data_IF_990075423036
#
_entry.id   IF_990075423036
#
_cell.length_a   1.000
_cell.length_b   1.000
_cell.length_c   1.000
_cell.angle_alpha   90.00
_cell.angle_beta   90.00
_cell.angle_gamma   90.00
#
_symmetry.space_group_name_H-M   'P 1'
#
loop_
_entity.id
_entity.type
_entity.pdbx_description
1 polymer ?
#
# COMPACT_ATOMS: atom_id res chain seq x y z
N UNK A 1 68.54 48.92 -15.19
CA UNK A 1 68.09 48.24 -16.24
C UNK A 1 68.37 46.80 -16.27
N UNK A 2 66.99 46.01 -15.76
CA UNK A 2 66.73 44.35 -15.74
C UNK A 2 65.78 44.55 -16.47
N UNK A 3 65.91 43.15 -17.41
CA UNK A 3 65.24 42.71 -18.28
C UNK A 3 64.67 41.28 -17.33
N UNK A 4 62.51 41.27 -17.50
CA UNK A 4 62.22 40.60 -16.78
C UNK A 4 61.82 39.71 -17.86
N UNK A 5 62.24 38.57 -17.93
CA UNK A 5 61.70 37.07 -18.82
C UNK A 5 60.58 36.56 -17.91
N UNK A 6 59.28 36.52 -18.52
CA UNK A 6 58.22 35.75 -18.63
C UNK A 6 58.28 34.65 -19.21
N UNK A 7 58.04 33.89 -18.43
CA UNK A 7 58.15 32.14 -18.82
C UNK A 7 56.47 32.22 -18.96
N UNK A 8 55.94 31.23 -20.17
CA UNK A 8 54.15 31.24 -20.38
C UNK A 8 54.42 29.79 -20.58
N UNK A 9 54.05 29.17 -19.30
CA UNK A 9 53.60 27.94 -19.27
C UNK A 9 52.75 27.30 -19.96
N UNK A 10 52.37 26.67 -21.27
CA UNK A 10 51.61 25.78 -21.86
C UNK A 10 50.83 24.61 -21.46
N UNK A 11 50.22 24.49 -20.31
CA UNK A 11 49.06 23.42 -20.10
C UNK A 11 48.68 22.75 -21.01
N UNK A 12 49.71 21.26 -21.12
CA UNK A 12 48.76 21.04 -22.45
C UNK A 12 47.94 19.44 -21.13
N UNK A 13 46.72 20.04 -21.31
CA UNK A 13 45.55 18.80 -20.45
C UNK A 13 45.22 18.01 -21.92
N UNK A 14 45.93 17.14 -21.90
CA UNK A 14 45.69 15.61 -22.48
C UNK A 14 44.24 15.35 -21.93
N UNK A 15 43.34 15.21 -22.57
CA UNK A 15 42.23 15.12 -22.26
C UNK A 15 41.92 13.63 -23.13
N UNK A 16 42.40 12.16 -21.98
CA UNK A 16 41.91 11.22 -22.16
C UNK A 16 40.29 10.34 -22.60
N UNK A 17 40.15 10.99 -23.76
CA UNK A 17 39.02 10.04 -24.59
C UNK A 17 38.84 8.80 -23.59
N UNK A 18 37.72 8.67 -22.65
CA UNK A 18 37.07 7.42 -22.25
C UNK A 18 36.15 6.96 -23.60
N UNK A 19 37.11 5.88 -23.91
CA UNK A 19 36.62 4.94 -25.07
C UNK A 19 35.21 4.43 -24.67
N UNK A 20 34.01 4.81 -24.72
CA UNK A 20 33.02 4.34 -24.83
C UNK A 20 32.58 3.05 -25.60
N UNK A 21 33.02 1.81 -25.41
CA UNK A 21 32.38 0.83 -26.22
C UNK A 21 31.23 0.70 -26.34
N UNK A 22 30.41 1.49 -27.20
CA UNK A 22 29.14 1.19 -27.68
C UNK A 22 28.77 0.00 -27.83
N UNK A 23 28.14 -0.38 -27.25
CA UNK A 23 27.69 -2.16 -27.64
C UNK A 23 26.79 -2.23 -29.22
N UNK A 24 26.43 -3.46 -29.64
CA UNK A 24 25.94 -3.48 -30.60
C UNK A 24 24.70 -2.91 -31.28
N UNK A 25 25.17 -1.42 -31.68
CA UNK A 25 23.52 -0.57 -31.99
C UNK A 25 22.86 -1.05 -33.73
N UNK A 26 21.76 -1.54 -33.17
CA UNK A 26 20.84 -2.50 -34.13
C UNK A 26 19.80 -1.37 -34.68
N UNK A 27 20.06 -0.69 -35.67
CA UNK A 27 20.04 0.55 -36.45
C UNK A 27 18.42 -0.24 -36.84
N UNK A 28 17.15 -0.37 -36.53
CA UNK A 28 15.95 -0.61 -37.53
C UNK A 28 16.11 0.16 -38.80
N UNK A 29 15.58 -0.79 -39.33
CA UNK A 29 15.56 -0.44 -40.84
C UNK A 29 13.82 0.10 -41.53
N UNK A 30 12.89 0.36 -40.48
CA UNK A 30 11.01 0.69 -40.93
C UNK A 30 10.95 -0.47 -41.63
N UNK A 31 11.06 -1.99 -42.32
CA UNK A 31 10.51 -2.76 -42.87
C UNK A 31 10.06 -3.33 -41.71
N UNK A 32 8.60 -3.80 -41.55
CA UNK A 32 7.82 -4.64 -40.91
C UNK A 32 8.24 -6.03 -41.46
N UNK A 33 8.34 -7.02 -40.82
CA UNK A 33 8.00 -8.79 -41.14
C UNK A 33 7.39 -9.22 -39.75
N UNK A 34 7.11 -10.35 -40.27
CA UNK A 34 6.23 -11.65 -39.18
C UNK A 34 6.60 -12.66 -39.27
N UNK A 35 7.28 -13.33 -38.34
CA UNK A 35 7.65 -14.72 -38.39
C UNK A 35 6.64 -15.24 -37.36
N UNK A 36 6.51 -16.46 -37.87
CA UNK A 36 5.46 -17.41 -37.04
C UNK A 36 6.15 -18.83 -36.91
N UNK A 37 6.42 -19.24 -35.54
CA UNK A 37 7.34 -20.21 -34.53
C UNK A 37 6.31 -20.87 -33.94
N UNK A 38 6.24 -22.35 -34.24
CA UNK A 38 5.70 -23.60 -33.61
C UNK A 38 6.12 -24.00 -32.49
N UNK A 39 5.93 -24.21 -31.37
CA UNK A 39 6.46 -23.79 -29.86
C UNK A 39 5.29 -25.17 -29.43
N UNK A 40 6.52 -25.86 -28.46
CA UNK A 40 5.96 -27.11 -27.84
C UNK A 40 4.96 -26.64 -26.37
N UNK A 41 3.90 -27.36 -26.19
CA UNK A 41 3.04 -26.35 -25.11
C UNK A 41 3.42 -26.34 -23.71
N UNK A 42 3.53 -25.63 -23.47
CA UNK A 42 3.80 -24.69 -22.02
C UNK A 42 2.82 -24.16 -21.31
N UNK A 43 2.59 -23.78 -19.88
CA UNK A 43 2.09 -23.23 -19.17
C UNK A 43 2.69 -22.40 -18.19
N UNK A 44 4.02 -22.16 -18.22
CA UNK A 44 4.43 -20.71 -17.57
C UNK A 44 5.35 -20.12 -18.88
N UNK A 45 5.30 -18.48 -18.47
CA UNK A 45 5.67 -17.52 -19.81
C UNK A 45 6.94 -16.94 -18.84
N UNK A 46 8.50 -16.67 -19.12
CA UNK A 46 9.27 -16.04 -19.03
C UNK A 46 9.35 -15.40 -20.00
N UNK A 47 9.71 -13.67 -20.06
CA UNK A 47 9.87 -12.71 -20.51
C UNK A 47 11.09 -11.96 -20.50
N UNK A 48 12.01 -11.88 -20.57
CA UNK A 48 13.26 -11.39 -20.85
C UNK A 48 13.50 -10.33 -21.70
N UNK A 49 12.47 -9.84 -22.90
CA UNK A 49 12.83 -9.28 -23.58
C UNK A 49 12.38 -7.56 -23.81
N UNK A 50 12.92 -7.29 -25.11
CA UNK A 50 12.61 -5.55 -24.89
C UNK A 50 11.18 -5.57 -26.09
N UNK A 51 10.65 -6.87 -26.24
CA UNK A 51 9.00 -7.03 -27.62
C UNK A 51 8.32 -6.75 -26.34
N UNK A 52 7.04 -6.31 -27.00
CA UNK A 52 5.74 -6.62 -26.39
C UNK A 52 4.81 -8.10 -26.17
N UNK A 53 4.48 -8.14 -25.29
CA UNK A 53 3.93 -9.70 -25.31
C UNK A 53 2.67 -9.96 -25.38
N UNK A 54 2.10 -10.10 -26.31
CA UNK A 54 0.02 -10.66 -25.92
C UNK A 54 -0.18 -11.79 -25.66
N UNK A 55 -0.95 -12.49 -24.46
CA UNK A 55 -0.60 -14.07 -24.44
C UNK A 55 -1.88 -13.68 -24.19
N UNK A 56 -2.41 -14.94 -25.15
CA UNK A 56 -4.21 -15.04 -24.93
C UNK A 56 -4.35 -16.49 -24.65
N UNK A 57 -5.24 -17.01 -23.33
CA UNK A 57 -5.50 -18.07 -22.61
C UNK A 57 -6.76 -18.67 -23.56
N UNK A 58 -6.52 -19.07 -24.88
CA UNK A 58 -7.25 -20.29 -25.44
C UNK A 58 -7.04 -21.00 -25.96
N UNK A 59 -6.94 -22.13 -27.38
CA UNK A 59 -6.53 -23.18 -28.02
C UNK A 59 -5.39 -23.15 -28.04
N UNK A 60 -4.06 -23.45 -27.88
CA UNK A 60 -2.84 -23.58 -27.90
C UNK A 60 -2.47 -23.37 -29.90
N UNK A 61 -1.84 -22.29 -29.62
CA UNK A 61 -1.43 -22.04 -31.41
C UNK A 61 0.03 -21.42 -31.48
N UNK A 62 0.28 -21.48 -32.64
CA UNK A 62 1.52 -20.96 -33.10
C UNK A 62 1.83 -19.61 -32.62
N UNK A 63 3.10 -19.28 -32.36
CA UNK A 63 3.77 -18.17 -31.84
C UNK A 63 3.92 -16.99 -32.61
N UNK A 64 3.58 -15.65 -32.86
CA UNK A 64 4.08 -15.19 -34.40
C UNK A 64 4.54 -13.58 -33.29
N UNK A 65 5.90 -13.63 -34.12
CA UNK A 65 6.88 -12.13 -34.09
C UNK A 65 6.51 -11.54 -35.10
N UNK A 66 6.16 -10.17 -34.71
CA UNK A 66 6.13 -9.13 -35.51
C UNK A 66 6.58 -7.65 -35.64
N UNK A 67 7.33 -7.51 -36.20
CA UNK A 67 8.28 -6.31 -35.89
C UNK A 67 9.37 -5.98 -37.11
N UNK A 68 10.63 -5.06 -36.77
CA UNK A 68 11.62 -4.94 -37.56
C UNK A 68 12.37 -5.91 -37.77
N UNK A 69 12.76 -5.91 -39.46
CA UNK A 69 13.02 -6.87 -40.13
C UNK A 69 14.52 -7.31 -39.14
N UNK A 70 14.91 -6.36 -38.91
CA UNK A 70 16.68 -6.24 -37.84
C UNK A 70 16.24 -7.09 -36.62
N UNK A 71 15.38 -6.26 -36.06
CA UNK A 71 15.06 -6.66 -34.61
C UNK A 71 14.61 -7.66 -34.39
N UNK A 72 13.42 -8.60 -35.06
CA UNK A 72 12.82 -9.70 -35.06
C UNK A 72 13.81 -11.07 -35.37
N UNK A 73 15.07 -10.93 -35.84
CA UNK A 73 15.64 -12.18 -35.46
C UNK A 73 16.54 -11.86 -34.46
N UNK A 74 16.54 -11.27 -33.98
CA UNK A 74 17.25 -10.94 -32.20
C UNK A 74 16.29 -11.33 -31.22
N UNK A 75 15.28 -11.79 -31.46
CA UNK A 75 14.58 -12.44 -30.51
C UNK A 75 14.60 -14.02 -30.61
N UNK A 76 14.79 -14.45 -29.21
CA UNK A 76 15.04 -15.96 -29.28
C UNK A 76 13.65 -16.41 -28.35
N UNK A 77 12.99 -17.49 -29.25
CA UNK A 77 12.02 -17.90 -27.98
C UNK A 77 12.20 -19.82 -27.93
N UNK A 78 11.94 -20.28 -26.94
CA UNK A 78 12.43 -21.95 -26.64
C UNK A 78 11.42 -22.13 -25.78
N UNK A 79 10.73 -23.48 -25.36
CA UNK A 79 10.31 -24.30 -24.38
C UNK A 79 11.05 -25.14 -23.73
N UNK A 80 11.21 -24.79 -22.75
CA UNK A 80 11.97 -25.63 -21.75
C UNK A 80 10.77 -25.77 -20.89
N UNK A 81 11.00 -27.11 -20.00
CA UNK A 81 10.11 -27.84 -18.88
C UNK A 81 8.89 -26.95 -18.83
N UNK A 82 7.86 -26.90 -19.84
CA UNK A 82 6.77 -26.57 -20.20
C UNK A 82 6.39 -25.00 -20.07
N UNK A 83 8.03 -24.46 -19.95
CA UNK A 83 8.36 -22.80 -19.85
C UNK A 83 8.60 -22.38 -21.04
N UNK A 84 8.12 -21.36 -21.86
CA UNK A 84 8.46 -20.95 -23.05
C UNK A 84 8.85 -19.65 -22.30
N UNK A 85 10.36 -19.49 -22.94
CA UNK A 85 11.24 -18.39 -22.40
C UNK A 85 11.47 -17.64 -23.88
N UNK A 86 11.13 -16.32 -23.82
CA UNK A 86 11.50 -15.14 -24.45
C UNK A 86 12.30 -14.15 -24.27
N UNK A 87 13.35 -14.19 -24.79
CA UNK A 87 14.47 -13.20 -24.53
C UNK A 87 15.45 -12.80 -25.58
N UNK A 88 16.16 -11.60 -25.20
CA UNK A 88 17.33 -11.39 -26.19
C UNK A 88 18.34 -12.28 -26.75
N UNK A 89 18.85 -12.05 -27.99
CA UNK A 89 20.19 -12.76 -28.20
C UNK A 89 21.21 -12.29 -27.57
N UNK A 90 21.24 -11.19 -27.24
CA UNK A 90 22.73 -10.47 -26.52
C UNK A 90 21.85 -9.73 -25.48
N UNK A 91 22.48 -9.36 -24.23
CA UNK A 91 22.39 -8.73 -23.25
C UNK A 91 22.49 -6.90 -23.47
N UNK A 92 22.91 -6.70 -24.55
CA UNK A 92 22.93 -5.35 -24.44
C UNK A 92 22.43 -4.91 -25.50
N UNK A 93 21.37 -3.75 -25.88
CA UNK A 93 21.22 -3.05 -27.15
C UNK A 93 20.93 -1.70 -26.93
N UNK A 94 21.63 -0.88 -27.59
CA UNK A 94 21.12 0.64 -27.72
C UNK A 94 20.36 1.17 -29.04
N UNK A 95 19.38 1.15 -28.61
CA UNK A 95 17.83 1.59 -29.16
C UNK A 95 18.07 3.36 -30.10
N UNK A 96 17.68 3.69 -30.92
CA UNK A 96 17.41 4.83 -30.92
C UNK A 96 16.10 5.23 -30.79
N UNK A 97 15.44 6.33 -29.98
CA UNK A 97 14.27 6.60 -29.55
C UNK A 97 12.79 5.88 -30.30
N UNK A 98 13.63 6.25 -31.85
CA UNK A 98 12.33 6.22 -32.85
C UNK A 98 12.03 4.96 -33.22
N UNK A 99 12.54 3.74 -32.03
CA UNK A 99 12.18 2.36 -33.04
C UNK A 99 11.15 2.00 -31.66
N UNK A 100 10.00 1.60 -32.89
CA UNK A 100 8.76 1.11 -31.97
C UNK A 100 9.09 -0.53 -31.21
N UNK A 101 9.00 -1.20 -30.59
CA UNK A 101 9.63 -2.52 -29.86
C UNK A 101 8.50 -3.43 -31.17
N UNK A 102 8.90 -4.85 -31.62
CA UNK A 102 8.09 -5.53 -31.84
C UNK A 102 7.42 -6.23 -31.14
N UNK A 103 5.82 -6.40 -31.62
CA UNK A 103 4.80 -7.49 -30.79
C UNK A 103 4.96 -9.01 -30.81
N UNK A 104 5.30 -9.62 -29.63
CA UNK A 104 5.43 -11.33 -29.93
C UNK A 104 3.84 -11.48 -29.29
N UNK A 105 2.45 -12.09 -29.98
CA UNK A 105 1.34 -12.64 -29.72
C UNK A 105 1.56 -14.04 -29.24
N UNK A 106 0.78 -14.79 -28.58
CA UNK A 106 1.22 -16.64 -28.05
C UNK A 106 -0.28 -16.61 -27.38
N UNK A 107 -0.37 -17.89 -27.98
CA UNK A 107 -1.48 -18.51 -27.35
C UNK A 107 -1.87 -19.70 -26.45
N UNK A 108 -2.07 -19.65 -25.34
CA UNK A 108 -1.41 -21.52 -24.36
C UNK A 108 -3.24 -21.77 -24.17
N UNK A 109 -3.37 -23.44 -23.63
CA UNK A 109 -4.61 -23.49 -23.08
C UNK A 109 -4.79 -23.32 -21.82
N UNK A 110 -3.65 -23.08 -21.09
CA UNK A 110 -3.42 -22.53 -19.83
C UNK A 110 -2.34 -21.90 -18.92
N UNK A 111 -2.43 -21.02 -18.27
CA UNK A 111 -1.33 -20.16 -17.87
C UNK A 111 -1.39 -20.15 -16.64
N UNK A 112 -0.02 -20.95 -15.83
CA UNK A 112 -0.33 -20.58 -14.44
C UNK A 112 1.02 -19.83 -13.74
N UNK A 113 1.88 -19.50 -14.82
CA UNK A 113 2.94 -18.25 -14.32
C UNK A 113 3.19 -17.67 -15.30
N UNK A 114 3.53 -16.36 -15.08
CA UNK A 114 4.56 -15.46 -16.08
C UNK A 114 5.56 -14.72 -15.08
N UNK A 115 6.33 -14.69 -15.73
CA UNK A 115 7.70 -13.63 -14.69
C UNK A 115 7.63 -12.76 -16.27
N UNK A 116 7.97 -11.74 -15.85
CA UNK A 116 8.54 -10.54 -16.29
C UNK A 116 9.52 -9.59 -16.16
N UNK A 117 10.98 -10.00 -16.46
CA UNK A 117 12.18 -9.02 -16.05
C UNK A 117 12.43 -7.93 -17.41
N UNK A 118 12.04 -8.26 -18.34
CA UNK A 118 12.01 -7.36 -19.98
C UNK A 118 11.40 -5.95 -19.72
N UNK A 119 11.69 -5.08 -20.48
CA UNK A 119 11.47 -3.83 -20.90
C UNK A 119 10.11 -3.63 -21.93
N UNK A 120 9.82 -4.85 -22.71
CA UNK A 120 8.48 -5.06 -23.25
C UNK A 120 7.32 -5.17 -22.48
N UNK A 121 6.64 -4.57 -22.88
CA UNK A 121 5.18 -4.41 -21.74
C UNK A 121 4.53 -5.72 -21.78
N UNK A 122 3.50 -6.30 -21.08
CA UNK A 122 3.16 -7.85 -21.76
C UNK A 122 1.26 -7.42 -21.05
N UNK A 123 0.60 -8.02 -21.93
CA UNK A 123 -0.79 -8.08 -21.77
C UNK A 123 -0.90 -9.67 -21.54
N UNK A 124 -1.93 -10.34 -20.93
CA UNK A 124 -2.69 -11.28 -20.53
C UNK A 124 -3.97 -11.16 -20.62
N UNK A 125 -4.42 -11.88 -21.65
CA UNK A 125 -5.85 -12.26 -21.68
C UNK A 125 -7.22 -13.48 -21.37
N UNK A 126 -8.17 -13.45 -21.10
CA UNK A 126 -8.38 -14.39 -21.15
C UNK A 126 -8.27 -15.31 -19.73
N UNK A 127 -7.33 -14.92 -19.03
CA UNK A 127 -6.91 -15.55 -17.98
C UNK A 127 -8.74 -16.62 -17.07
N UNK A 128 -8.02 -18.06 -16.92
CA UNK A 128 -9.33 -18.98 -16.07
C UNK A 128 -8.64 -20.21 -15.54
N UNK A 129 -8.22 -19.84 -14.82
CA UNK A 129 -7.06 -20.74 -13.96
C UNK A 129 -7.81 -21.00 -12.79
N UNK A 130 -7.56 -21.74 -11.80
CA UNK A 130 -8.26 -21.53 -10.40
C UNK A 130 -6.38 -21.52 -9.37
N UNK A 131 -5.26 -20.66 -9.83
CA UNK A 131 -4.20 -20.17 -9.27
C UNK A 131 -3.01 -19.64 -10.29
N UNK A 132 -2.69 -18.68 -10.30
CA UNK A 132 -2.03 -17.53 -10.61
C UNK A 132 -1.22 -16.86 -10.62
N UNK A 133 0.50 -17.46 -10.56
CA UNK A 133 1.76 -17.00 -10.23
C UNK A 133 1.99 -15.74 -10.91
N UNK A 134 2.23 -14.54 -10.71
CA UNK A 134 3.30 -13.39 -11.34
C UNK A 134 4.41 -13.24 -10.42
N UNK A 135 5.42 -13.06 -11.13
CA UNK A 135 6.51 -12.28 -10.68
C UNK A 135 7.30 -11.06 -11.97
N UNK A 136 7.08 -9.74 -11.46
CA UNK A 136 7.55 -8.89 -12.26
C UNK A 136 8.56 -8.02 -11.72
N UNK A 137 9.50 -8.35 -12.25
CA UNK A 137 11.03 -7.17 -11.78
C UNK A 137 11.91 -6.59 -12.93
N UNK A 138 10.99 -6.66 -14.03
CA UNK A 138 11.36 -5.17 -14.82
C UNK A 138 10.65 -4.19 -15.31
N UNK A 139 11.24 -3.31 -16.15
CA UNK A 139 10.40 -2.17 -16.40
C UNK A 139 9.39 -2.03 -17.07
N UNK A 140 9.03 -2.84 -17.77
CA UNK A 140 8.02 -3.62 -18.62
C UNK A 140 6.47 -3.50 -17.50
N UNK A 141 5.63 -2.59 -18.76
CA UNK A 141 4.52 -2.95 -17.53
C UNK A 141 3.57 -4.15 -17.71
N UNK A 142 2.67 -4.25 -17.20
CA UNK A 142 1.89 -6.01 -17.16
C UNK A 142 0.45 -5.47 -16.77
N UNK A 143 -0.45 -6.23 -17.58
CA UNK A 143 -2.22 -5.87 -17.68
C UNK A 143 -2.59 -7.46 -17.92
N UNK A 144 -3.26 -7.48 -16.61
CA UNK A 144 -4.14 -9.04 -16.58
C UNK A 144 -5.56 -8.70 -16.43
N UNK A 145 -6.07 -9.37 -17.55
CA UNK A 145 -7.44 -9.50 -18.00
C UNK A 145 -7.94 -11.04 -17.63
N UNK A 146 -9.11 -11.08 -16.72
CA UNK A 146 -9.84 -12.48 -17.10
C UNK A 146 -10.46 -12.91 -15.17
N UNK A 147 -9.91 -13.93 -14.92
CA UNK A 147 -10.90 -14.47 -13.70
C UNK A 147 -9.41 -15.99 -13.45
N UNK A 148 -9.21 -15.86 -11.70
CA UNK A 148 -8.66 -16.84 -11.39
C UNK A 148 -8.92 -17.05 -9.84
N UNK A 149 -8.63 -18.11 -9.29
CA UNK A 149 -8.77 -18.70 -7.69
C UNK A 149 -7.58 -17.94 -7.18
N UNK A 150 -6.58 -18.58 -6.86
CA UNK A 150 -5.80 -17.85 -5.77
C UNK A 150 -5.13 -16.64 -7.00
N UNK A 151 -4.65 -15.66 -6.59
CA UNK A 151 -3.48 -14.76 -7.59
C UNK A 151 -2.02 -14.58 -6.07
N UNK A 152 -1.18 -15.07 -6.56
CA UNK A 152 -0.06 -14.50 -6.37
C UNK A 152 0.80 -13.60 -6.99
N UNK A 153 1.04 -12.57 -6.59
CA UNK A 153 2.01 -11.49 -6.72
C UNK A 153 3.49 -10.94 -6.48
N UNK A 154 4.16 -11.45 -7.37
CA UNK A 154 5.82 -10.85 -6.55
C UNK A 154 5.98 -9.64 -7.07
N UNK A 155 5.98 -8.27 -6.62
CA UNK A 155 6.40 -6.75 -7.87
C UNK A 155 7.57 -6.32 -7.07
N UNK A 156 8.55 -6.41 -7.92
CA UNK A 156 10.04 -5.52 -7.26
C UNK A 156 10.42 -4.61 -8.51
N UNK A 157 9.92 -4.76 -9.98
CA UNK A 157 10.42 -4.22 -11.12
C UNK A 157 9.56 -2.61 -10.93
N UNK A 158 10.12 -1.64 -11.99
CA UNK A 158 9.85 -0.35 -11.95
C UNK A 158 8.17 0.09 -12.83
N UNK A 159 7.90 -1.23 -13.49
CA UNK A 159 6.83 -1.55 -14.87
C UNK A 159 5.27 -1.37 -14.00
N UNK A 160 4.25 -0.62 -13.79
CA UNK A 160 2.78 -0.75 -13.46
C UNK A 160 2.16 -2.36 -13.71
N UNK A 161 1.39 -2.89 -12.91
CA UNK A 161 0.79 -3.70 -12.71
C UNK A 161 -1.17 -3.33 -12.80
N UNK A 162 -1.38 -3.00 -14.03
CA UNK A 162 -3.01 -3.15 -14.09
C UNK A 162 -3.63 -4.42 -14.23
N UNK A 163 -4.31 -5.12 -13.52
CA UNK A 163 -5.19 -5.59 -12.76
C UNK A 163 -6.64 -5.48 -12.90
N UNK A 164 -6.94 -4.63 -13.12
CA UNK A 164 -8.40 -3.34 -12.94
C UNK A 164 -9.54 -4.59 -13.39
N UNK A 165 -9.19 -5.09 -14.63
CA UNK A 165 -10.06 -6.40 -15.39
C UNK A 165 -9.93 -7.52 -15.11
N UNK A 166 -8.99 -7.88 -13.70
CA UNK A 166 -8.71 -9.45 -12.91
C UNK A 166 -9.86 -9.71 -11.86
N UNK A 167 -10.38 -11.06 -11.55
CA UNK A 167 -10.98 -11.21 -10.82
C UNK A 167 -10.86 -12.17 -10.44
N UNK A 168 -10.06 -12.13 -8.77
CA UNK A 168 -9.43 -13.51 -8.13
C UNK A 168 -10.93 -13.46 -6.93
N UNK A 169 -10.60 -14.91 -6.28
CA UNK A 169 -11.16 -15.64 -5.49
C UNK A 169 -10.63 -14.88 -4.08
N UNK A 170 -9.09 -15.13 -3.61
CA UNK A 170 -8.27 -14.77 -3.22
C UNK A 170 -6.75 -14.23 -3.61
N UNK A 171 -6.08 -13.38 -2.73
CA UNK A 171 -5.03 -12.27 -3.35
C UNK A 171 -3.58 -12.76 -2.56
N UNK A 172 -2.56 -12.75 -2.82
CA UNK A 172 -1.18 -12.67 -1.85
C UNK A 172 -0.48 -11.93 -2.76
N UNK A 173 0.07 -10.22 -2.38
CA UNK A 173 0.76 -9.48 -2.41
C UNK A 173 2.05 -9.03 -2.09
N UNK A 174 3.30 -9.31 -2.64
CA UNK A 174 4.48 -8.79 -1.80
C UNK A 174 4.58 -7.89 -2.98
N UNK A 175 4.69 -6.38 -2.61
CA UNK A 175 5.21 -5.52 -2.99
C UNK A 175 6.32 -4.72 -2.67
N UNK A 176 7.71 -4.66 -3.51
CA UNK A 176 9.08 -4.26 -3.17
C UNK A 176 9.78 -3.10 -4.31
N UNK A 177 8.68 -3.16 -5.35
CA UNK A 177 8.85 -1.90 -6.34
C UNK A 177 8.61 -0.85 -6.35
N UNK A 178 8.74 0.08 -7.37
CA UNK A 178 8.32 1.88 -7.23
C UNK A 178 7.15 1.35 -8.40
N UNK A 179 7.23 0.41 -9.30
CA UNK A 179 5.66 0.34 -9.86
C UNK A 179 4.90 0.31 -9.06
N UNK A 180 3.37 0.94 -10.11
CA UNK A 180 2.34 1.05 -9.25
C UNK A 180 1.53 -0.43 -9.47
N UNK A 181 0.48 -1.06 -7.91
CA UNK A 181 -0.43 -2.37 -8.39
C UNK A 181 -2.16 -1.19 -8.15
N UNK A 182 -2.57 -1.97 -9.76
CA UNK A 182 -4.27 -1.81 -9.30
C UNK A 182 -4.63 -3.02 -9.57
N UNK A 183 -5.62 -3.32 -8.72
CA UNK A 183 -5.99 -4.88 -8.56
C UNK A 183 -7.95 -4.57 -8.81
N UNK A 184 -8.68 -4.95 -9.25
CA UNK A 184 -9.96 -5.34 -9.56
C UNK A 184 -10.34 -5.92 -8.49
N UNK A 185 -11.83 -7.18 -8.90
CA UNK A 185 -12.11 -8.04 -7.31
C UNK A 185 -11.43 -8.30 -7.21
N UNK A 186 -11.40 -8.56 -6.05
CA UNK A 186 -11.42 -9.63 -5.08
C UNK A 186 -12.62 -10.58 -3.71
N UNK A 187 -12.87 -11.46 -4.39
CA UNK A 187 -14.16 -12.47 -3.78
C UNK A 187 -13.88 -12.64 -2.17
N UNK A 188 -12.29 -12.84 -1.59
CA UNK A 188 -12.36 -13.33 -0.30
C UNK A 188 -11.39 -12.57 0.06
N UNK A 189 -10.06 -13.20 0.88
CA UNK A 189 -9.01 -13.00 1.68
C UNK A 189 -7.99 -12.04 0.73
N UNK A 190 -7.83 -11.10 0.90
CA UNK A 190 -6.48 -10.57 0.47
C UNK A 190 -5.47 -9.79 1.32
N UNK A 191 -4.13 -10.73 1.29
CA UNK A 191 -2.90 -10.31 1.81
C UNK A 191 -2.01 -9.48 1.06
N UNK A 192 -1.54 -8.26 2.03
CA UNK A 192 -0.70 -7.28 1.41
C UNK A 192 0.30 -7.09 1.81
N UNK A 193 1.45 -7.52 1.71
CA UNK A 193 2.99 -6.89 2.22
C UNK A 193 4.09 -6.28 0.86
N UNK A 194 3.96 -4.61 1.45
CA UNK A 194 4.51 -3.39 1.19
C UNK A 194 5.46 -3.50 1.94
N UNK A 195 6.66 -2.96 0.82
CA UNK A 195 7.89 -2.48 1.50
C UNK A 195 8.46 -1.13 0.44
N UNK A 196 7.79 -1.36 -0.83
CA UNK A 196 8.00 -0.52 -2.19
C UNK A 196 7.84 0.92 -2.22
N UNK A 197 8.28 1.76 -2.91
CA UNK A 197 7.45 3.07 -2.83
C UNK A 197 6.50 3.32 -4.02
N UNK A 198 6.23 2.65 -5.00
CA UNK A 198 4.78 2.18 -5.59
C UNK A 198 3.63 2.03 -5.04
N UNK A 199 2.46 2.59 -5.41
CA UNK A 199 1.31 2.92 -4.77
C UNK A 199 0.68 1.06 -5.09
N UNK A 200 -0.33 0.30 -3.80
CA UNK A 200 -1.04 -0.13 -4.08
C UNK A 200 -2.61 0.34 -3.88
N UNK A 201 -3.68 0.26 -5.09
CA UNK A 201 -4.47 -0.15 -4.95
C UNK A 201 -5.73 -1.33 -4.83
N UNK A 202 -6.69 -1.55 -4.43
CA UNK A 202 -7.94 -3.17 -4.73
C UNK A 202 -9.32 -2.29 -4.46
N UNK A 203 -9.85 -2.53 -6.04
CA UNK A 203 -10.71 -1.56 -5.76
C UNK A 203 -12.04 -2.19 -5.54
N UNK A 204 -12.26 -3.11 -5.41
CA UNK A 204 -13.36 -4.08 -4.67
C UNK A 204 -13.10 -5.60 -4.12
N UNK A 205 -13.09 -5.62 -2.70
CA UNK A 205 -13.02 -6.82 -1.55
C UNK A 205 -14.93 -7.45 -1.20
N UNK A 206 -15.14 -8.33 -2.36
CA UNK A 206 -16.38 -8.49 -1.92
C UNK A 206 -16.94 -8.39 -0.63
N UNK A 207 -15.70 -10.24 0.00
CA UNK A 207 -16.33 -10.73 1.33
C UNK A 207 -14.71 -11.28 1.53
N UNK A 208 -14.02 -10.74 2.72
CA UNK A 208 -13.44 -11.34 3.38
C UNK A 208 -12.27 -10.56 4.15
N UNK A 209 -11.42 -11.24 4.30
CA UNK A 209 -10.30 -10.57 5.80
C UNK A 209 -9.31 -9.96 5.18
N UNK A 210 -8.60 -8.74 5.29
CA UNK A 210 -7.79 -7.96 5.08
C UNK A 210 -6.31 -7.99 6.19
N UNK A 211 -5.42 -8.56 5.55
CA UNK A 211 -4.06 -8.71 5.83
C UNK A 211 -2.99 -7.36 5.37
N UNK A 212 -2.81 -6.36 6.11
CA UNK A 212 -2.00 -5.31 5.28
C UNK A 212 -0.80 -5.17 6.04
N UNK A 213 0.54 -5.50 5.87
CA UNK A 213 1.85 -4.84 6.22
C UNK A 213 2.34 -4.14 5.69
N UNK A 214 2.33 -2.66 5.80
CA UNK A 214 3.21 -1.59 5.42
C UNK A 214 4.41 -0.93 5.77
N UNK A 215 5.67 -1.29 4.99
CA UNK A 215 6.39 -0.52 6.01
C UNK A 215 7.21 0.31 4.70
N UNK A 216 6.76 0.68 3.78
CA UNK A 216 7.39 1.21 2.27
C UNK A 216 6.79 2.80 2.46
N UNK A 217 7.16 3.32 1.74
CA UNK A 217 6.71 4.56 1.71
C UNK A 217 5.68 4.91 0.65
N UNK A 218 5.30 3.70 -0.28
CA UNK A 218 4.19 3.75 -1.23
C UNK A 218 2.53 3.50 -0.31
N UNK A 219 1.92 4.19 -0.82
CA UNK A 219 0.38 3.96 -0.37
C UNK A 219 -0.55 3.29 -0.47
N UNK A 220 -1.26 2.47 0.61
CA UNK A 220 -2.42 1.07 0.40
C UNK A 220 -3.60 1.73 0.43
N UNK A 221 -4.41 1.49 -0.51
CA UNK A 221 -5.72 1.84 -1.04
C UNK A 221 -7.01 0.69 -1.19
N UNK A 222 -7.39 0.21 -0.27
CA UNK A 222 -8.58 -1.07 -0.08
C UNK A 222 -9.73 -0.64 -0.28
N UNK A 223 -10.98 -0.38 -0.76
CA UNK A 223 -11.91 -0.71 -0.88
C UNK A 223 -12.98 -2.05 -1.41
N UNK A 224 -14.15 -2.08 -0.44
CA UNK A 224 -15.27 -3.37 -0.44
C UNK A 224 -16.24 -3.60 0.94
N UNK A 225 -16.58 -4.84 1.01
CA UNK A 225 -17.12 -5.59 2.51
C UNK A 225 -16.03 -6.17 2.97
N UNK A 226 -15.07 -5.49 3.87
CA UNK A 226 -13.66 -6.49 4.84
C UNK A 226 -14.51 -6.61 5.89
N UNK A 227 -14.59 -7.96 6.05
CA UNK A 227 -15.15 -8.67 6.89
C UNK A 227 -14.13 -9.23 9.01
N UNK A 228 -12.94 -8.98 8.41
CA UNK A 228 -11.57 -8.84 9.20
C UNK A 228 -10.45 -8.14 8.85
N UNK A 229 -9.84 -7.46 9.71
CA UNK A 229 -8.71 -6.58 9.63
C UNK A 229 -7.66 -6.43 10.58
N UNK A 230 -6.45 -6.96 9.97
CA UNK A 230 -5.17 -7.02 11.33
C UNK A 230 -4.27 -6.06 10.25
N UNK A 231 -3.85 -4.90 10.70
CA UNK A 231 -3.06 -4.16 10.01
C UNK A 231 -1.30 -3.38 10.66
N UNK A 232 -0.79 -3.26 10.47
CA UNK A 232 0.47 -3.53 10.30
C UNK A 232 1.24 -2.55 9.16
N UNK A 233 1.19 -0.90 9.77
CA UNK A 233 1.50 0.20 9.51
C UNK A 233 2.99 1.27 10.16
N UNK A 234 4.33 0.61 9.23
CA UNK A 234 5.22 1.17 10.11
C UNK A 234 6.13 2.03 8.92
N UNK A 235 5.40 2.35 7.94
CA UNK A 235 5.81 3.14 6.78
C UNK A 235 5.36 4.33 6.65
N UNK A 236 6.16 5.38 5.57
CA UNK A 236 5.95 6.39 5.70
C UNK A 236 5.28 6.79 4.52
N UNK A 237 4.42 5.80 3.51
CA UNK A 237 3.23 5.76 2.76
C UNK A 237 1.86 5.78 4.12
N UNK A 238 0.57 6.40 3.39
CA UNK A 238 -0.59 6.98 3.98
C UNK A 238 -1.54 5.03 3.80
N UNK A 239 -2.11 4.78 4.90
CA UNK A 239 -2.96 3.42 4.22
C UNK A 239 -4.59 4.28 4.50
N UNK A 240 -5.30 3.53 3.44
CA UNK A 240 -6.92 3.68 3.78
C UNK A 240 -7.76 2.45 3.26
N UNK A 241 -8.39 2.14 4.25
CA UNK A 241 -9.55 1.27 4.36
C UNK A 241 -11.00 1.39 4.63
N UNK A 242 -11.73 0.99 3.42
CA UNK A 242 -12.92 1.67 3.31
C UNK A 242 -13.93 0.42 3.01
N UNK A 243 -15.13 0.58 3.61
CA UNK A 243 -16.00 -0.39 3.82
C UNK A 243 -15.65 -1.82 4.79
N UNK A 244 -15.43 -1.22 6.05
CA UNK A 244 -15.38 -2.34 7.10
C UNK A 244 -16.40 -2.68 7.40
N UNK A 245 -17.09 -3.82 8.05
CA UNK A 245 -17.94 -4.27 8.55
C UNK A 245 -17.31 -5.78 9.66
N UNK A 246 -16.40 -5.17 10.84
CA UNK A 246 -15.33 -6.14 10.98
C UNK A 246 -16.16 -6.23 12.16
N UNK A 247 -16.07 -7.78 12.72
CA UNK A 247 -16.48 -8.12 14.59
C UNK A 247 -15.07 -7.71 15.23
N UNK A 248 -13.65 -8.53 14.86
CA UNK A 248 -12.55 -8.13 15.94
C UNK A 248 -11.70 -7.52 14.94
N UNK A 249 -11.16 -5.88 15.10
CA UNK A 249 -9.79 -5.38 14.10
C UNK A 249 -8.82 -4.89 15.25
N UNK A 250 -7.57 -5.59 14.59
CA UNK A 250 -6.34 -5.04 15.02
C UNK A 250 -5.41 -3.85 14.11
N UNK A 251 -5.18 -3.05 14.95
CA UNK A 251 -4.44 -2.22 13.96
C UNK A 251 -3.29 -1.75 14.96
N UNK A 252 -1.58 -1.65 14.35
CA UNK A 252 -0.93 -0.96 14.97
C UNK A 252 -0.18 0.18 13.90
N UNK A 253 0.09 1.34 14.51
CA UNK A 253 0.51 1.81 13.42
C UNK A 253 1.96 2.85 14.71
N UNK A 254 2.94 2.79 13.77
CA UNK A 254 4.58 2.54 14.15
C UNK A 254 5.22 3.45 13.16
N UNK A 255 4.91 3.79 12.16
CA UNK A 255 5.72 4.30 11.27
C UNK A 255 4.83 6.04 11.28
N UNK A 256 5.55 7.18 10.34
CA UNK A 256 4.44 8.37 10.30
C UNK A 256 3.99 8.80 9.31
N UNK A 257 3.50 7.34 8.83
CA UNK A 257 2.41 7.56 7.36
C UNK A 257 1.14 7.19 8.54
N UNK A 258 0.04 7.94 7.60
CA UNK A 258 -1.40 8.52 8.09
C UNK A 258 -2.66 7.24 7.39
N UNK A 259 -3.12 7.13 8.64
CA UNK A 259 -4.50 5.84 8.65
C UNK A 259 -5.94 6.30 8.21
N UNK A 260 -6.06 5.73 7.45
CA UNK A 260 -8.21 6.15 7.49
C UNK A 260 -8.59 5.18 7.18
N UNK A 261 -9.66 4.81 8.67
CA UNK A 261 -10.63 4.09 8.22
C UNK A 261 -11.89 4.49 8.32
N UNK A 262 -13.00 3.58 7.61
CA UNK A 262 -14.18 3.81 7.33
C UNK A 262 -15.20 2.71 7.61
N UNK A 263 -16.14 2.47 8.08
CA UNK A 263 -17.18 1.63 7.84
C UNK A 263 -17.61 1.16 9.40
N UNK A 264 -17.74 0.25 9.97
CA UNK A 264 -18.20 -0.10 10.79
C UNK A 264 -17.24 -1.24 12.23
N UNK A 265 -16.50 -1.29 13.15
CA UNK A 265 -16.14 -2.29 14.10
C UNK A 265 -16.66 -2.65 15.35
N UNK A 266 -16.90 -4.00 15.54
CA UNK A 266 -17.37 -4.28 17.02
C UNK A 266 -16.19 -3.85 17.98
N UNK A 267 -15.17 -4.46 17.80
CA UNK A 267 -14.12 -4.38 18.46
C UNK A 267 -12.54 -3.97 17.74
N UNK A 268 -12.08 -2.93 18.12
CA UNK A 268 -11.26 -2.82 17.76
C UNK A 268 -9.79 -2.58 19.09
N UNK A 269 -8.41 -2.99 18.31
CA UNK A 269 -7.41 -2.47 19.25
C UNK A 269 -6.46 -1.63 18.70
N UNK A 270 -6.19 -0.90 19.38
CA UNK A 270 -5.33 -0.09 18.33
C UNK A 270 -4.39 0.54 19.43
N UNK A 271 -2.59 -0.14 18.43
CA UNK A 271 -1.45 0.54 18.99
C UNK A 271 -0.47 1.61 18.15
N UNK A 272 -0.89 2.75 18.79
CA UNK A 272 -0.22 4.05 17.86
C UNK A 272 1.31 4.31 18.78
N UNK A 273 2.28 3.94 18.06
CA UNK A 273 3.85 4.44 18.50
C UNK A 273 4.39 5.49 17.52
N UNK A 274 3.77 5.58 16.50
CA UNK A 274 4.50 6.64 15.81
C UNK A 274 4.04 7.84 15.42
N UNK A 275 4.41 8.36 14.55
CA UNK A 275 4.37 9.89 14.50
C UNK A 275 2.75 10.26 13.20
N UNK A 276 2.53 9.26 12.62
CA UNK A 276 1.11 9.21 11.73
C UNK A 276 0.03 9.15 12.02
N UNK A 277 -1.02 10.22 11.62
CA UNK A 277 -2.40 9.63 12.60
C UNK A 277 -3.66 9.11 11.93
N UNK A 278 -4.62 8.81 13.15
CA UNK A 278 -5.61 8.16 12.54
C UNK A 278 -6.87 8.94 12.20
N UNK A 279 -7.48 8.65 10.86
CA UNK A 279 -8.60 9.47 11.08
C UNK A 279 -9.36 8.29 10.95
N UNK A 280 -10.80 8.64 11.96
CA UNK A 280 -11.66 7.20 11.84
C UNK A 280 -12.53 7.83 11.84
N UNK A 281 -13.21 9.53 11.78
CA UNK A 281 -14.51 10.24 11.67
C UNK A 281 -15.37 9.16 10.96
N UNK A 282 -15.38 8.53 10.18
CA UNK A 282 -16.08 7.39 9.84
C UNK A 282 -16.57 6.50 10.00
N UNK A 283 -16.15 5.71 11.24
CA UNK A 283 -15.83 4.59 11.66
C UNK A 283 -16.64 4.49 13.09
N UNK A 284 -17.78 3.34 12.74
CA UNK A 284 -18.62 3.49 13.92
C UNK A 284 -17.55 2.16 14.96
N UNK A 285 -17.64 2.33 16.04
CA UNK A 285 -16.95 1.63 16.74
C UNK A 285 -18.00 0.91 18.35
N UNK A 286 -18.02 -0.12 18.31
CA UNK A 286 -18.42 -0.77 20.01
C UNK A 286 -17.58 -0.34 20.84
N UNK A 287 -16.28 -1.05 20.46
CA UNK A 287 -15.75 -1.10 21.67
C UNK A 287 -14.05 -0.76 21.48
N UNK A 288 -13.51 0.19 22.08
CA UNK A 288 -12.38 0.66 21.52
C UNK A 288 -11.31 0.22 22.63
N UNK A 289 -10.01 -0.71 22.27
CA UNK A 289 -8.58 -0.11 22.90
C UNK A 289 -7.78 0.18 22.41
N UNK A 290 -7.21 1.75 23.11
CA UNK A 290 -6.37 2.47 22.28
C UNK A 290 -5.25 2.42 23.62
N UNK A 291 -4.31 1.87 22.86
CA UNK A 291 -2.75 2.29 23.44
C UNK A 291 -1.95 3.44 22.48
N UNK A 292 -1.70 4.70 22.93
CA UNK A 292 -1.13 5.62 22.07
C UNK A 292 0.15 6.24 23.14
N UNK A 293 1.80 5.90 22.98
CA UNK A 293 2.77 5.55 22.73
C UNK A 293 3.31 7.15 21.68
N UNK A 294 2.94 6.94 20.54
CA UNK A 294 3.59 8.33 20.01
C UNK A 294 2.66 9.42 20.09
N UNK A 295 3.25 10.58 19.17
CA UNK A 295 2.92 11.71 18.74
C UNK A 295 2.15 11.84 17.73
N UNK A 296 1.42 10.63 17.20
CA UNK A 296 0.43 10.46 16.42
C UNK A 296 -0.63 10.97 17.14
N UNK A 297 -2.03 11.33 16.46
CA UNK A 297 -3.00 11.81 16.96
C UNK A 297 -4.17 10.70 16.36
N UNK A 298 -4.85 10.54 17.25
CA UNK A 298 -6.03 9.77 17.03
C UNK A 298 -7.35 10.49 16.78
N UNK A 299 -8.40 10.19 15.73
CA UNK A 299 -9.72 11.03 15.67
C UNK A 299 -10.82 10.10 15.37
N UNK A 300 -11.81 10.04 15.90
CA UNK A 300 -12.89 9.27 16.58
C UNK A 300 -14.02 9.66 16.29
N UNK A 301 -15.05 9.81 14.89
CA UNK A 301 -16.61 10.18 15.54
C UNK A 301 -16.96 9.43 16.35
N UNK A 302 -17.54 8.10 16.73
CA UNK A 302 -18.59 7.24 16.92
C UNK A 302 -18.11 5.98 17.73
N UNK A 303 -17.92 6.41 18.75
CA UNK A 303 -17.97 5.24 20.18
C UNK A 303 -19.18 4.90 21.06
N UNK A 304 -19.93 3.74 20.78
CA UNK A 304 -21.05 3.30 21.33
C UNK A 304 -21.03 2.72 22.11
N UNK A 305 -19.93 1.72 22.80
CA UNK A 305 -20.17 1.53 24.59
C UNK A 305 -19.25 1.03 25.02
N UNK A 306 -17.95 1.23 24.75
CA UNK A 306 -16.72 1.85 25.77
C UNK A 306 -15.37 1.94 24.85
N UNK A 307 -14.91 2.94 25.83
CA UNK A 307 -13.49 3.20 25.48
C UNK A 307 -12.69 2.49 26.82
N UNK A 308 -11.49 2.52 26.47
CA UNK A 308 -10.43 1.62 27.25
C UNK A 308 -9.39 2.60 26.57
N UNK A 309 -8.61 3.60 27.06
CA UNK A 309 -7.37 4.72 26.26
C UNK A 309 -6.33 4.94 27.37
N UNK A 310 -5.23 4.50 27.21
CA UNK A 310 -3.50 4.68 27.50
C UNK A 310 -3.16 5.59 26.66
N UNK A 311 -2.71 7.08 27.32
CA UNK A 311 -2.13 7.73 26.49
C UNK A 311 -0.97 8.23 27.36
N UNK A 312 0.51 7.59 26.65
CA UNK A 312 1.36 8.17 27.25
C UNK A 312 2.41 9.33 26.36
N UNK A 313 1.91 9.12 25.38
CA UNK A 313 2.78 10.29 24.07
C UNK A 313 2.02 11.18 23.98
N UNK A 314 2.71 12.09 22.97
CA UNK A 314 2.11 13.56 22.80
C UNK A 314 1.64 13.44 21.75
N UNK A 315 0.66 12.54 21.24
CA UNK A 315 -0.47 12.78 20.51
C UNK A 315 -2.28 12.83 21.19
N UNK A 316 -2.83 13.92 20.63
CA UNK A 316 -3.78 14.03 21.23
C UNK A 316 -4.98 12.82 20.77
N UNK A 317 -6.08 12.88 21.43
CA UNK A 317 -7.19 11.84 21.13
C UNK A 317 -8.25 12.63 20.89
N UNK A 318 -9.32 12.61 20.19
CA UNK A 318 -10.45 13.10 19.61
C UNK A 318 -12.09 12.10 19.87
N UNK A 319 -12.28 12.42 20.72
CA UNK A 319 -13.65 11.09 20.75
C UNK A 319 -14.70 11.74 20.85
N UNK A 320 -15.76 11.53 19.48
CA UNK A 320 -17.26 11.42 19.61
C UNK A 320 -18.17 10.16 20.40
N UNK A 321 -18.72 10.55 21.57
CA UNK A 321 -19.68 9.11 22.19
C UNK A 321 -21.00 9.12 21.88
N UNK A 322 -21.91 8.09 21.22
CA UNK A 322 -23.11 7.73 21.01
C UNK A 322 -23.76 7.17 21.94
N UNK A 323 -24.11 7.38 23.15
CA UNK A 323 -24.50 7.07 24.48
C UNK A 323 -23.55 5.47 24.98
N UNK A 324 -22.22 6.06 25.18
CA UNK A 324 -21.51 4.99 25.83
C UNK A 324 -21.62 4.68 27.01
N UNK A 325 -21.38 3.30 27.65
CA UNK A 325 -21.56 2.40 28.86
C UNK A 325 -20.86 2.78 29.86
N UNK A 326 -18.93 3.22 29.40
CA UNK A 326 -18.37 2.91 29.93
C UNK A 326 -17.12 3.82 29.16
N UNK A 327 -16.14 5.16 29.98
CA UNK A 327 -15.19 5.65 29.34
C UNK A 327 -14.29 5.40 30.37
N UNK A 328 -13.24 4.85 29.86
CA UNK A 328 -12.23 5.06 30.70
C UNK A 328 -11.05 5.39 30.58
N UNK A 329 -9.86 6.01 31.00
CA UNK A 329 -8.83 6.86 30.47
C UNK A 329 -7.70 7.29 31.49
N UNK A 330 -6.54 7.06 30.56
CA UNK A 330 -5.15 6.95 31.50
C UNK A 330 -4.39 7.83 30.69
N UNK A 331 -4.32 8.88 31.01
CA UNK A 331 -3.29 10.23 30.60
C UNK A 331 -2.11 10.68 31.33
N UNK A 332 -1.01 9.81 30.98
CA UNK A 332 0.59 10.12 31.31
C UNK A 332 1.58 10.85 31.04
N UNK A 333 1.15 11.29 29.56
CA UNK A 333 1.80 11.94 28.40
C UNK A 333 1.14 13.54 28.35
N UNK A 334 1.77 14.37 27.49
CA UNK A 334 1.52 15.71 27.28
C UNK A 334 0.24 15.91 26.29
N UNK A 335 0.01 14.82 25.89
CA UNK A 335 -1.19 14.93 24.85
C UNK A 335 -2.78 15.74 25.42
N UNK A 336 -3.53 16.04 24.48
CA UNK A 336 -4.83 16.46 24.76
C UNK A 336 -5.93 15.04 24.59
N UNK A 337 -6.70 15.03 25.46
CA UNK A 337 -8.18 14.38 25.24
C UNK A 337 -8.80 15.32 25.12
N UNK A 338 -9.72 15.19 23.98
CA UNK A 338 -11.61 15.97 23.67
C UNK A 338 -11.89 14.93 23.83
N UNK A 339 -13.17 14.72 24.32
CA UNK A 339 -14.61 14.13 24.58
C UNK A 339 -15.85 15.10 24.24
N UNK A 340 -16.41 14.05 23.56
CA UNK A 340 -17.82 14.99 23.48
C UNK A 340 -18.95 13.85 22.69
N UNK A 341 -20.24 14.19 23.04
CA UNK A 341 -21.43 13.40 22.89
C UNK A 341 -22.07 12.97 24.11
N UNK A 342 -22.50 11.68 23.79
CA UNK A 342 -23.02 11.30 25.22
C UNK A 342 -22.73 9.76 26.11
N UNK A 343 -22.63 9.68 27.26
CA UNK A 343 -22.17 9.04 27.63
C UNK A 343 -22.39 8.33 29.12
N UNK A 344 -22.42 7.15 30.00
CA UNK A 344 -23.15 6.81 31.65
C UNK A 344 -21.72 7.33 32.24
N UNK A 345 -20.66 6.81 32.10
CA UNK A 345 -19.54 6.94 33.58
C UNK A 345 -18.19 7.05 32.29
N UNK A 346 -17.57 7.92 33.06
CA UNK A 346 -15.88 8.07 32.78
C UNK A 346 -15.21 8.23 34.17
N UNK A 347 -14.48 7.19 33.67
CA UNK A 347 -13.34 7.30 34.60
C UNK A 347 -11.96 7.56 34.45
N UNK A 348 -11.44 8.76 34.60
CA UNK A 348 -10.07 8.84 33.94
C UNK A 348 -9.18 9.12 35.45
N UNK A 349 -7.45 8.82 34.79
CA UNK A 349 -6.31 9.63 35.90
C UNK A 349 -5.55 10.70 34.57
N UNK A 350 -5.64 11.38 35.21
CA UNK A 350 -4.58 13.07 34.77
C UNK A 350 -3.60 12.31 35.02
N UNK A 351 -2.20 12.37 35.03
CA UNK A 351 -0.70 12.67 35.52
C UNK A 351 -0.09 13.06 34.64
N UNK A 352 0.08 13.22 33.13
CA UNK A 352 0.84 13.96 32.65
C UNK A 352 0.20 15.43 32.49
N UNK A 353 0.70 16.58 31.31
CA UNK A 353 0.76 17.66 31.48
C UNK A 353 -0.34 17.65 30.03
N UNK A 354 -1.20 17.09 30.03
CA UNK A 354 -2.05 17.61 28.68
C UNK A 354 -3.70 17.84 29.49
N UNK A 355 -4.35 18.40 28.51
CA UNK A 355 -5.65 18.84 28.89
C UNK A 355 -6.73 17.56 28.75
N UNK A 356 -7.85 16.93 29.72
CA UNK A 356 -9.05 16.63 29.53
C UNK A 356 -10.00 17.38 29.32
N UNK A 357 -10.33 17.81 28.09
CA UNK A 357 -11.83 18.41 27.75
C UNK A 357 -13.07 17.29 27.54
N UNK A 358 -13.77 17.25 28.57
CA UNK A 358 -15.21 16.21 28.54
C UNK A 358 -16.31 17.86 28.59
N UNK A 359 -16.29 18.89 28.74
CA UNK A 359 -17.24 19.57 28.99
C UNK A 359 -18.38 19.38 28.12
N UNK A 360 -17.89 19.05 26.89
CA UNK A 360 -19.15 18.75 25.91
C UNK A 360 -19.53 17.47 25.95
N UNK A 361 -19.14 16.66 26.85
CA UNK A 361 -19.52 14.83 26.98
C UNK A 361 -20.94 14.94 27.95
N UNK A 362 -22.21 14.70 27.67
CA UNK A 362 -23.22 14.31 28.79
C UNK A 362 -22.87 13.39 29.69
N UNK A 363 -22.44 13.27 30.61
CA UNK A 363 -22.40 11.92 31.86
C UNK A 363 -23.28 11.95 32.69
N UNK A 364 -23.68 10.62 32.73
CA UNK A 364 -24.25 10.40 34.40
C UNK A 364 -23.81 10.41 35.55
N UNK A 365 -22.13 9.92 35.19
CA UNK A 365 -20.86 10.02 36.46
C UNK A 365 -19.83 9.95 35.85
N UNK A 366 -19.39 11.08 36.48
CA UNK A 366 -17.62 10.91 36.43
C UNK A 366 -17.16 10.93 37.76
N UNK A 367 -15.53 10.36 38.01
CA UNK A 367 -14.80 9.84 38.70
C UNK A 367 -12.98 9.79 38.41
N UNK A 368 -13.00 11.44 38.68
CA UNK A 368 -11.29 11.96 37.94
C UNK A 368 -10.34 11.89 39.05
N UNK A 369 -9.43 11.63 38.25
CA UNK A 369 -7.63 11.91 39.42
C UNK A 369 -7.17 12.95 38.97
N UNK A 370 -6.87 13.79 39.18
CA UNK A 370 -5.83 14.43 38.67
C UNK A 370 -4.26 14.88 39.92
N UNK A 371 -3.68 14.16 39.04
CA UNK A 371 -1.78 14.32 39.68
C UNK A 371 -1.20 14.85 39.07
N UNK A 372 -1.06 15.33 38.08
CA UNK A 372 -0.20 16.46 37.38
C UNK A 372 -0.37 17.48 36.93
N UNK A 373 0.59 18.15 36.44
CA UNK A 373 0.43 19.79 36.09
C UNK A 373 -0.62 20.63 35.36
N UNK A 374 -2.10 19.54 35.83
CA UNK A 374 -3.35 19.41 34.00
C UNK A 374 -4.33 20.02 35.18
N UNK A 375 -5.56 19.87 33.98
CA UNK A 375 -6.79 20.05 34.24
C UNK A 375 -7.62 18.54 33.93
N UNK A 376 -8.79 18.90 34.17
CA UNK A 376 -9.70 17.98 33.53
C UNK A 376 -10.90 18.95 33.57
N UNK A 377 -12.05 18.63 32.66
CA UNK A 377 -13.25 19.61 32.26
C UNK A 377 -14.30 18.86 31.97
N UNK A 378 -15.61 18.64 33.29
CA UNK A 378 -16.34 17.24 32.78
C UNK A 378 -17.55 18.16 32.99
N UNK A 379 -18.87 17.39 32.48
CA UNK A 379 -20.41 17.99 32.39
C UNK A 379 -21.19 16.49 32.61
N UNK A 380 -21.51 16.96 34.25
CA UNK A 380 -22.11 15.48 34.98
C UNK A 380 -23.98 16.26 34.95
N UNK A 381 -24.90 15.55 34.76
CA UNK A 381 -26.00 15.71 34.61
C UNK A 381 -26.37 15.85 36.21
N UNK A 382 -27.74 16.52 36.38
CA UNK A 382 -28.18 16.48 38.01
C UNK A 382 -29.29 16.67 37.49
N UNK A 383 -30.43 16.31 38.56
CA UNK A 383 -31.59 16.43 38.54
C UNK A 383 -32.32 17.93 38.41
N UNK A 384 -31.37 18.74 38.36
CA UNK A 384 -31.98 20.00 37.63
C UNK A 384 -31.32 20.64 36.12
N UNK A 385 -30.54 19.53 35.62
CA UNK A 385 -29.97 20.29 34.29
C UNK A 385 -28.29 19.29 34.18
N UNK A 386 -27.65 20.22 33.96
CA UNK A 386 -26.09 19.39 33.79
C UNK A 386 -25.19 21.12 34.72
N UNK A 387 -24.10 19.79 34.78
CA UNK A 387 -23.19 21.28 35.58
C UNK A 387 -21.80 20.82 35.07
N UNK A 388 -21.06 21.82 34.41
CA UNK A 388 -19.60 21.41 34.24
C UNK A 388 -18.99 21.61 35.51
N UNK A 389 -17.76 20.74 36.02
CA UNK A 389 -16.74 21.41 36.76
C UNK A 389 -15.45 20.74 35.98
N UNK A 390 -14.38 21.70 36.88
CA UNK A 390 -13.02 21.37 36.60
C UNK A 390 -12.55 21.22 37.74
N UNK A 391 -11.61 20.21 37.44
CA UNK A 391 -10.78 19.73 38.32
C UNK A 391 -8.99 19.55 38.46
N UNK A 392 -8.44 19.96 39.24
CA UNK A 392 -7.06 20.16 39.22
C UNK A 392 -6.48 19.21 40.27
N UNK A 393 -5.10 19.08 40.03
CA UNK A 393 -4.16 18.34 41.73
C UNK A 393 -4.85 18.91 42.88
N UNK A 394 -5.49 20.19 43.07
CA UNK A 394 -6.04 20.20 44.33
C UNK A 394 -7.40 20.00 44.40
N UNK A 395 -7.98 19.10 43.37
CA UNK A 395 -9.77 18.91 43.54
C UNK A 395 -10.18 19.62 43.08
N UNK A 396 -11.49 19.86 43.30
CA UNK A 396 -12.56 20.79 42.55
C UNK A 396 -12.56 22.37 42.69
N UNK A 397 -11.80 22.69 41.48
CA UNK A 397 -12.08 24.30 41.80
C UNK A 397 -13.01 24.99 41.52
N UNK A 398 -14.31 24.44 40.03
CA UNK A 398 -15.31 25.00 40.17
C UNK A 398 -16.42 23.58 39.39
#
# INVERSE_FOLDING_TARGET
MWKSIAYTGMLLVTLSACEVKVGNQVAASGKQITENHQVAEFDSIQNDSFFDVIVIQDKAGPLNISGDEKLVPEIETVVENRKLIIRNKHKTYHFSWAVKPGTITVSTAQLRQLESSGSGDMEVRGLNNDAFYVQQSGPGDLRLIGKTGKLSLEISGSGDLDARQLQADSVNIDHNGPGDLMLGTVATDTEIHSSGSGDIRVSDVRQGSLKLMQSGPGSVSVHGQISGIEADISGSGDASVEGLHVAQGNLQMSGPGDVKLRGEIDTLKLLVSGSGDLDAKNLAIQNLELINHGPGSVNLQTVRKALNAELDGAGDLDVHFDGAEKVDIAMNGPGDVTLDGIAKALHAQVQGSGELKADKLLLDSASIKVTGPSNAVVNVKKTSGSRVVRIDRNGVVQ
#
